data_IF_525927038217
#
_entry.id   IF_525927038217
#
_cell.length_a   1.000
_cell.length_b   1.000
_cell.length_c   1.000
_cell.angle_alpha   90.00
_cell.angle_beta   90.00
_cell.angle_gamma   90.00
#
_symmetry.space_group_name_H-M   'P 1'
#
loop_
_entity.id
_entity.type
_entity.pdbx_description
1 polymer ?
#
# COMPACT_ATOMS: atom_id res chain seq x y z
N UNK A 1 -10.65 8.99 -23.85
CA UNK A 1 -11.77 9.73 -24.53
C UNK A 1 -12.32 10.20 -22.89
N UNK A 2 -12.88 11.50 -22.98
CA UNK A 2 -13.37 11.61 -21.78
C UNK A 2 -15.19 11.02 -21.86
N UNK A 3 -15.49 9.99 -20.91
CA UNK A 3 -17.04 9.65 -20.79
C UNK A 3 -18.11 10.67 -21.19
N UNK A 4 -19.20 10.23 -22.07
CA UNK A 4 -19.97 10.87 -22.40
C UNK A 4 -21.01 10.64 -21.10
N UNK A 5 -20.30 10.45 -20.16
CA UNK A 5 -21.58 10.08 -18.89
C UNK A 5 -20.82 10.59 -17.71
N UNK A 6 -21.72 11.54 -17.29
CA UNK A 6 -21.16 12.39 -15.57
C UNK A 6 -21.94 11.35 -14.97
N UNK A 7 -21.18 12.32 -13.49
CA UNK A 7 -21.26 12.20 -12.03
C UNK A 7 -22.89 12.64 -11.64
N UNK A 8 -23.39 13.11 -12.28
CA UNK A 8 -24.80 13.70 -12.36
C UNK A 8 -25.62 12.99 -12.85
N UNK A 9 -25.15 12.81 -14.00
CA UNK A 9 -26.58 12.12 -14.93
C UNK A 9 -26.82 10.93 -13.99
N UNK A 10 -25.63 10.08 -13.53
CA UNK A 10 -26.05 9.13 -12.75
C UNK A 10 -26.43 8.86 -11.80
N UNK A 11 -26.56 9.92 -10.74
CA UNK A 11 -27.19 9.92 -9.51
C UNK A 11 -28.81 10.75 -10.09
N UNK A 12 -28.52 11.96 -10.58
CA UNK A 12 -30.31 11.93 -11.55
C UNK A 12 -30.96 10.79 -12.05
N UNK A 13 -30.82 10.04 -12.59
CA UNK A 13 -30.85 8.43 -12.93
C UNK A 13 -31.38 7.52 -11.65
N UNK A 14 -30.69 7.31 -10.71
CA UNK A 14 -30.49 6.88 -9.57
C UNK A 14 -32.07 7.49 -9.05
N UNK A 15 -31.64 8.89 -8.45
CA UNK A 15 -33.22 9.37 -7.94
C UNK A 15 -34.87 9.65 -8.51
N UNK A 16 -34.28 9.26 -9.72
CA UNK A 16 -35.34 8.94 -10.96
C UNK A 16 -36.46 7.58 -10.71
N UNK A 17 -35.69 6.93 -10.02
CA UNK A 17 -36.33 5.66 -9.64
C UNK A 17 -37.58 5.51 -8.47
N UNK A 18 -38.20 4.53 -9.06
CA UNK A 18 -39.03 4.21 -7.38
C UNK A 18 -38.62 4.03 -6.32
N UNK A 19 -38.95 4.07 -5.51
CA UNK A 19 -38.35 4.32 -4.13
C UNK A 19 -37.36 2.74 -3.79
N UNK A 20 -38.08 1.80 -4.00
CA UNK A 20 -37.39 0.23 -4.34
C UNK A 20 -35.67 0.55 -4.91
N UNK A 21 -36.25 0.83 -6.44
CA UNK A 21 -35.13 0.94 -7.92
C UNK A 21 -33.95 1.74 -6.88
N UNK A 22 -34.23 3.06 -6.68
CA UNK A 22 -33.07 4.00 -5.76
C UNK A 22 -32.71 3.17 -4.64
N UNK A 23 -32.91 2.47 -3.91
CA UNK A 23 -32.41 1.66 -2.74
C UNK A 23 -31.55 0.42 -3.79
N UNK A 24 -32.09 -0.33 -4.64
CA UNK A 24 -31.20 -1.20 -5.08
C UNK A 24 -30.10 -0.58 -5.59
N UNK A 25 -30.57 0.59 -6.34
CA UNK A 25 -29.13 1.31 -7.07
C UNK A 25 -27.66 1.68 -6.29
N UNK A 26 -28.53 2.09 -4.94
CA UNK A 26 -27.93 2.82 -3.82
C UNK A 26 -26.95 1.84 -2.89
N UNK A 27 -27.55 0.32 -3.40
CA UNK A 27 -26.93 -0.84 -2.52
C UNK A 27 -26.23 -1.55 -3.61
N UNK A 28 -26.33 -1.87 -4.63
CA UNK A 28 -25.32 -1.70 -5.49
C UNK A 28 -24.32 -1.13 -5.84
N UNK A 29 -24.19 0.23 -6.00
CA UNK A 29 -23.41 1.56 -5.86
C UNK A 29 -22.90 1.66 -4.34
N UNK A 30 -22.77 1.11 -3.36
CA UNK A 30 -22.64 1.31 -1.98
C UNK A 30 -21.18 1.87 -1.63
N UNK A 31 -20.29 1.64 -2.55
CA UNK A 31 -19.19 2.33 -2.70
C UNK A 31 -18.82 3.91 -3.44
N UNK A 32 -19.80 4.70 -3.41
CA UNK A 32 -19.97 5.45 -4.25
C UNK A 32 -21.12 6.71 -3.66
N UNK A 33 -22.59 5.52 -3.59
CA UNK A 33 -23.34 6.08 -3.13
C UNK A 33 -23.91 5.79 -1.46
N UNK A 34 -24.33 7.13 -0.90
CA UNK A 34 -25.29 6.84 0.56
C UNK A 34 -26.94 6.65 -0.25
N UNK A 35 -27.00 5.80 1.57
CA UNK A 35 -28.74 5.52 1.22
C UNK A 35 -28.99 6.29 2.39
N UNK A 36 -30.42 6.98 1.96
CA UNK A 36 -30.78 8.05 2.94
C UNK A 36 -31.73 7.65 3.93
N UNK A 37 -32.17 7.91 5.13
CA UNK A 37 -33.08 7.96 6.25
C UNK A 37 -34.22 7.19 5.32
N UNK A 38 -34.74 7.59 4.39
CA UNK A 38 -36.22 7.49 3.54
C UNK A 38 -36.18 5.91 3.11
N UNK A 39 -34.62 5.58 2.77
CA UNK A 39 -34.42 4.07 1.96
C UNK A 39 -34.26 3.23 3.30
N UNK A 40 -34.05 3.70 4.42
CA UNK A 40 -33.47 2.81 5.73
C UNK A 40 -34.89 2.83 6.04
N UNK A 41 -35.88 3.17 6.04
CA UNK A 41 -37.19 3.67 6.73
C UNK A 41 -37.91 2.38 6.22
N UNK A 42 -38.16 2.94 4.60
CA UNK A 42 -38.94 2.34 3.74
C UNK A 42 -38.17 0.36 3.23
N UNK A 43 -36.76 0.45 3.39
CA UNK A 43 -36.69 -1.22 3.92
C UNK A 43 -36.81 -1.87 4.82
N UNK A 44 -37.16 -1.06 6.10
CA UNK A 44 -37.62 -1.84 7.37
C UNK A 44 -38.75 -1.55 7.57
N UNK A 45 -39.42 -1.54 6.62
CA UNK A 45 -41.11 -1.48 6.52
C UNK A 45 -41.73 -2.75 4.98
N UNK A 46 -40.50 -2.84 4.25
CA UNK A 46 -40.76 -3.79 3.18
C UNK A 46 -40.20 -5.43 3.78
N UNK A 47 -39.90 -5.81 4.89
CA UNK A 47 -39.40 -6.78 4.84
C UNK A 47 -40.86 -8.21 5.25
N UNK A 48 -40.42 -8.94 5.04
CA UNK A 48 -41.55 -9.78 5.07
C UNK A 48 -41.33 -10.23 7.18
N UNK A 49 -42.39 -10.31 6.94
CA UNK A 49 -42.62 -10.61 8.64
C UNK A 49 -42.77 -12.14 8.94
N UNK A 50 -41.66 -12.57 10.18
CA UNK A 50 -41.50 -13.83 9.79
C UNK A 50 -42.92 -14.73 10.33
N UNK A 51 -43.83 -13.82 11.14
CA UNK A 51 -45.16 -14.18 11.94
C UNK A 51 -46.40 -13.97 10.55
N UNK A 52 -46.16 -14.27 9.82
CA UNK A 52 -46.82 -13.84 8.47
C UNK A 52 -46.51 -14.84 7.42
N UNK A 53 -47.56 -15.82 6.59
CA UNK A 53 -46.91 -16.77 5.65
C UNK A 53 -47.38 -15.79 4.65
N UNK A 54 -46.42 -15.99 4.00
CA UNK A 54 -46.26 -15.32 2.17
C UNK A 54 -47.67 -14.49 1.58
N UNK A 55 -47.30 -12.67 1.98
CA UNK A 55 -48.68 -12.59 1.09
C UNK A 55 -49.26 -11.87 1.80
N UNK A 56 -48.98 -11.98 3.45
CA UNK A 56 -50.40 -11.06 4.37
C UNK A 56 -49.24 -10.00 4.90
N UNK A 57 -49.66 -9.22 4.63
CA UNK A 57 -48.87 -7.87 5.43
C UNK A 57 -50.02 -7.16 6.65
N UNK A 58 -49.34 -6.84 7.93
CA UNK A 58 -50.47 -6.52 8.65
C UNK A 58 -50.55 -5.21 8.29
N UNK A 59 -52.15 -4.78 8.70
CA UNK A 59 -52.80 -3.68 8.68
C UNK A 59 -52.08 -2.28 9.30
N UNK A 60 -51.65 -2.32 10.24
CA UNK A 60 -50.36 -1.29 11.14
C UNK A 60 -49.15 -1.86 11.29
N UNK A 61 -48.40 -1.09 10.31
CA UNK A 61 -46.77 -1.27 10.15
C UNK A 61 -46.51 -0.98 11.10
N UNK A 62 -46.28 -1.31 12.13
CA UNK A 62 -45.49 -0.75 13.62
C UNK A 62 -43.86 -1.11 13.50
N UNK A 63 -43.38 -0.44 12.53
CA UNK A 63 -41.77 -0.96 12.70
C UNK A 63 -40.80 -0.61 13.76
N UNK A 64 -40.26 -1.64 14.43
CA UNK A 64 -39.73 -1.31 15.69
C UNK A 64 -37.65 -0.60 15.15
N UNK A 65 -38.16 0.69 16.42
CA UNK A 65 -36.43 1.13 16.53
C UNK A 65 -35.86 0.60 16.31
N UNK A 66 -35.59 -0.79 17.00
CA UNK A 66 -34.74 -1.22 16.90
C UNK A 66 -33.81 -1.82 15.68
N UNK A 67 -35.41 -2.44 14.84
CA UNK A 67 -35.25 -2.86 13.24
C UNK A 67 -34.52 -1.85 12.46
N UNK A 68 -34.86 -0.76 12.32
CA UNK A 68 -34.53 0.76 11.65
C UNK A 68 -32.97 0.63 12.28
N UNK A 69 -32.50 0.38 13.32
CA UNK A 69 -31.12 0.85 13.98
C UNK A 69 -30.09 -0.15 13.05
N UNK A 70 -30.68 -1.49 13.49
CA UNK A 70 -30.23 -2.54 13.18
C UNK A 70 -29.45 -2.96 11.48
N UNK A 71 -30.68 -1.51 10.73
CA UNK A 71 -30.43 -1.30 9.33
C UNK A 71 -29.30 -0.28 9.04
N UNK A 72 -29.51 0.70 9.89
CA UNK A 72 -28.33 1.44 9.82
C UNK A 72 -27.06 0.71 9.93
N UNK A 73 -27.01 -0.03 11.13
CA UNK A 73 -25.74 -0.28 11.69
C UNK A 73 -24.77 -1.60 10.34
N UNK A 74 -26.14 -1.82 9.73
CA UNK A 74 -25.56 -3.08 8.64
C UNK A 74 -25.09 -2.06 7.29
N UNK A 75 -25.70 -1.45 7.04
CA UNK A 75 -25.64 -0.03 6.20
C UNK A 75 -24.01 0.45 6.14
N UNK A 76 -23.86 0.76 7.07
CA UNK A 76 -23.02 1.34 7.78
C UNK A 76 -21.34 0.39 7.99
N UNK A 77 -21.61 -1.01 7.79
CA UNK A 77 -20.71 -1.52 8.36
C UNK A 77 -20.17 -2.17 6.79
N UNK A 78 -21.07 -2.58 5.63
CA UNK A 78 -20.38 -2.91 4.31
C UNK A 78 -20.05 -1.32 3.50
N UNK A 79 -20.52 -0.38 4.27
CA UNK A 79 -20.16 0.93 3.69
C UNK A 79 -19.14 1.09 3.60
N UNK A 80 -18.79 0.81 5.00
CA UNK A 80 -17.10 0.97 5.46
C UNK A 80 -16.21 0.21 4.94
N UNK A 81 -16.75 -0.99 5.50
CA UNK A 81 -15.63 -2.47 4.38
C UNK A 81 -15.37 -1.93 3.14
N UNK A 82 -16.82 -2.26 2.33
CA UNK A 82 -15.92 -1.69 0.12
C UNK A 82 -15.43 -0.35 0.31
N UNK A 83 -15.89 0.74 1.24
CA UNK A 83 -15.20 2.00 1.03
C UNK A 83 -13.76 1.80 1.42
N UNK A 84 -13.29 1.42 2.34
CA UNK A 84 -11.83 1.14 3.25
C UNK A 84 -11.04 0.47 2.29
N UNK A 85 -11.94 -1.02 1.54
CA UNK A 85 -10.66 -1.62 0.94
C UNK A 85 -10.68 -0.59 -0.46
N UNK A 86 -11.27 -0.21 -0.77
CA UNK A 86 -11.24 0.94 -1.98
C UNK A 86 -10.22 2.18 -1.74
N UNK A 87 -10.71 2.29 -0.42
CA UNK A 87 -8.76 3.57 0.02
C UNK A 87 -7.51 2.74 0.54
N UNK A 88 -7.50 1.52 0.71
CA UNK A 88 -6.04 0.96 1.17
C UNK A 88 -5.73 0.32 -0.07
N UNK A 89 -6.63 0.07 -1.25
CA UNK A 89 -5.48 0.22 -2.43
C UNK A 89 -5.02 1.55 -3.07
N UNK A 90 -6.23 2.92 -2.79
CA UNK A 90 -5.84 3.60 -3.42
C UNK A 90 -4.64 4.06 -3.15
N UNK A 91 -4.23 4.01 -1.61
CA UNK A 91 -3.32 4.91 -0.67
C UNK A 91 -1.69 3.62 -0.99
N UNK A 92 -1.95 2.19 -1.35
CA UNK A 92 -1.02 1.65 -1.69
C UNK A 92 -0.77 2.08 -3.00
N UNK A 93 -1.28 2.39 -4.35
CA UNK A 93 -0.97 3.15 -5.62
C UNK A 93 -0.37 4.56 -4.98
N UNK A 94 -0.89 5.45 -4.47
CA UNK A 94 -0.18 6.75 -3.97
C UNK A 94 0.98 6.50 -3.71
N UNK A 95 1.14 5.46 -2.51
CA UNK A 95 2.65 5.38 -2.01
C UNK A 95 3.82 4.36 -2.90
N UNK A 96 3.32 3.76 -3.82
CA UNK A 96 3.37 3.16 -4.85
C UNK A 96 4.46 4.26 -5.83
N UNK A 97 3.60 5.08 -6.12
CA UNK A 97 4.10 5.87 -7.20
C UNK A 97 5.11 7.11 -6.93
N UNK A 98 5.08 7.62 -5.46
CA UNK A 98 5.98 8.06 -4.69
C UNK A 98 7.25 7.25 -4.70
N UNK A 99 7.02 6.14 -3.80
CA UNK A 99 8.65 5.09 -4.36
C UNK A 99 9.37 5.23 -5.76
N UNK A 100 8.71 5.21 -6.62
CA UNK A 100 8.74 5.27 -8.12
C UNK A 100 9.24 6.44 -8.56
N UNK A 101 8.76 7.76 -8.35
CA UNK A 101 9.25 8.17 -8.28
C UNK A 101 10.41 9.12 -7.62
N UNK A 102 10.71 8.64 -6.34
CA UNK A 102 11.91 8.63 -5.82
C UNK A 102 13.17 7.69 -6.41
N UNK A 103 12.79 6.41 -6.50
CA UNK A 103 13.83 5.44 -7.16
C UNK A 103 14.77 6.31 -8.39
N UNK A 104 13.47 6.77 -8.94
CA UNK A 104 13.96 7.22 -10.55
C UNK A 104 14.54 8.57 -10.27
N UNK A 105 14.29 9.44 -9.70
CA UNK A 105 15.28 10.21 -9.21
C UNK A 105 16.83 9.88 -8.61
N UNK A 106 16.47 8.56 -7.80
CA UNK A 106 17.82 8.11 -7.23
C UNK A 106 18.85 7.83 -8.63
N UNK A 107 18.13 7.32 -9.24
CA UNK A 107 18.86 5.94 -10.72
C UNK A 107 19.19 7.59 -11.09
N UNK A 108 18.33 8.57 -11.82
CA UNK A 108 19.30 9.31 -13.11
C UNK A 108 20.34 10.33 -11.79
N UNK A 109 20.25 10.57 -10.71
CA UNK A 109 21.63 11.15 -9.99
C UNK A 109 22.45 10.20 -9.90
N UNK A 110 22.46 9.01 -9.66
CA UNK A 110 23.65 7.88 -9.36
C UNK A 110 24.44 7.90 -11.13
N UNK A 111 23.26 7.52 -11.89
CA UNK A 111 23.79 8.11 -13.24
C UNK A 111 25.01 9.42 -13.54
N UNK A 112 24.07 10.46 -13.39
CA UNK A 112 25.13 11.74 -13.60
C UNK A 112 26.03 11.64 -12.36
N UNK A 113 26.36 11.37 -11.23
CA UNK A 113 27.52 11.34 -10.27
C UNK A 113 28.62 10.10 -11.39
N UNK A 114 28.04 8.40 -11.73
CA UNK A 114 28.74 8.32 -12.40
C UNK A 114 29.48 8.52 -13.14
N UNK A 115 29.22 8.70 -13.86
CA UNK A 115 29.22 9.78 -15.76
C UNK A 115 30.61 11.52 -15.35
N UNK A 116 29.61 12.44 -14.50
CA UNK A 116 30.32 13.65 -14.64
C UNK A 116 31.22 13.38 -13.19
N UNK A 117 31.42 12.47 -12.34
CA UNK A 117 32.33 12.38 -10.54
C UNK A 117 33.58 11.85 -11.10
N UNK A 118 32.96 10.40 -12.02
CA UNK A 118 33.71 8.92 -12.09
C UNK A 118 34.29 8.81 -13.52
N UNK A 119 33.79 9.54 -14.60
CA UNK A 119 34.12 9.33 -15.48
C UNK A 119 34.03 8.00 -16.49
N UNK A 120 32.55 7.25 -15.51
CA UNK A 120 32.24 6.15 -16.89
C UNK A 120 31.68 6.35 -18.11
N UNK A 121 32.28 5.80 -18.95
CA UNK A 121 31.84 5.51 -20.47
C UNK A 121 30.19 5.61 -20.34
N UNK A 122 29.72 5.61 -21.57
CA UNK A 122 28.62 4.94 -22.25
C UNK A 122 28.02 3.77 -22.07
N UNK A 123 29.09 2.94 -22.68
CA UNK A 123 29.39 1.39 -22.28
C UNK A 123 29.32 0.27 -21.06
N UNK A 124 30.14 0.94 -20.51
CA UNK A 124 30.02 0.78 -18.95
C UNK A 124 29.10 1.27 -18.42
N UNK A 125 28.05 2.06 -18.49
CA UNK A 125 26.85 2.40 -17.96
C UNK A 125 25.81 1.59 -18.59
N UNK A 126 26.03 1.21 -19.96
CA UNK A 126 24.93 -0.10 -20.57
C UNK A 126 25.25 -1.38 -19.80
N UNK A 127 26.45 -1.36 -19.23
CA UNK A 127 27.06 -3.06 -18.84
C UNK A 127 26.52 -3.45 -17.62
N UNK A 128 26.42 -1.99 -16.55
CA UNK A 128 25.81 -1.72 -15.12
C UNK A 128 24.40 -2.05 -15.56
N UNK A 129 23.74 -1.43 -16.27
CA UNK A 129 22.48 -1.30 -16.34
C UNK A 129 22.05 -2.81 -16.42
N UNK A 130 22.29 -3.48 -17.52
CA UNK A 130 22.06 -4.95 -17.95
C UNK A 130 22.80 -5.99 -17.04
N UNK A 131 23.68 -5.41 -16.43
CA UNK A 131 24.19 -6.51 -14.86
C UNK A 131 23.07 -6.62 -13.17
N UNK A 132 22.33 -5.09 -13.82
CA UNK A 132 21.49 -4.96 -12.75
C UNK A 132 20.46 -5.76 -12.12
N UNK A 133 19.75 -7.16 -12.65
CA UNK A 133 19.20 -8.03 -13.09
C UNK A 133 19.65 -9.30 -12.08
N UNK A 134 20.94 -9.48 -12.36
CA UNK A 134 22.03 -10.34 -11.90
C UNK A 134 22.77 -10.08 -10.68
N UNK A 135 22.60 -8.79 -10.69
CA UNK A 135 23.91 -8.41 -8.94
C UNK A 135 23.56 -8.85 -8.00
N UNK A 136 23.62 -9.09 -6.94
CA UNK A 136 23.69 -9.39 -5.75
C UNK A 136 24.37 -8.37 -5.04
N UNK A 137 23.73 -7.48 -4.01
CA UNK A 137 24.25 -6.38 -3.51
C UNK A 137 25.21 -6.39 -1.84
N UNK A 138 24.84 -7.60 -1.44
CA UNK A 138 25.30 -7.91 0.12
C UNK A 138 26.90 -8.35 -0.11
N UNK A 139 27.29 -9.42 -1.29
CA UNK A 139 28.36 -10.04 -1.71
C UNK A 139 29.44 -9.12 -2.10
N UNK A 140 28.96 -8.41 -3.30
CA UNK A 140 29.53 -7.60 -3.81
C UNK A 140 29.97 -6.38 -3.14
N UNK A 141 29.86 -5.74 -1.95
CA UNK A 141 29.80 -4.56 -1.13
C UNK A 141 30.83 -5.04 -0.18
N UNK A 142 30.59 -6.80 0.60
CA UNK A 142 31.39 -6.95 1.60
C UNK A 142 32.63 -7.40 0.67
N UNK A 143 32.85 -7.65 -0.59
CA UNK A 143 34.00 -7.94 -1.56
C UNK A 143 34.64 -6.80 -1.89
N UNK A 144 34.10 -5.79 -2.16
CA UNK A 144 34.84 -4.20 -1.94
C UNK A 144 34.95 -3.54 -0.70
N UNK A 145 34.25 -4.01 0.65
CA UNK A 145 34.67 -3.60 1.63
C UNK A 145 36.19 -4.45 2.48
N UNK A 146 36.00 -5.62 1.80
CA UNK A 146 37.30 -6.39 1.94
C UNK A 146 38.81 -5.96 1.34
N UNK A 147 38.82 -5.55 -0.15
CA UNK A 147 39.04 -4.83 -1.19
C UNK A 147 39.96 -3.29 -0.72
N UNK A 148 39.20 -2.63 0.01
CA UNK A 148 39.25 -1.39 0.84
C UNK A 148 40.45 -1.50 2.18
N UNK A 149 40.01 -2.72 2.67
CA UNK A 149 40.37 -2.99 4.20
C UNK A 149 41.95 -3.91 4.11
N UNK A 150 42.43 -4.15 2.55
CA UNK A 150 43.41 -4.32 2.41
C UNK A 150 44.38 -3.65 1.59
N UNK A 151 43.39 -2.43 1.59
CA UNK A 151 44.75 -1.39 0.66
C UNK A 151 44.69 -1.76 -0.77
N UNK A 152 43.75 -2.33 -1.13
CA UNK A 152 43.80 -2.57 -2.85
C UNK A 152 43.09 -1.98 -3.60
N UNK A 153 42.46 -1.33 -3.28
CA UNK A 153 41.99 -0.34 -4.40
C UNK A 153 41.70 1.72 -3.73
N UNK A 154 41.81 2.33 -4.66
CA UNK A 154 41.55 3.88 -4.37
C UNK A 154 40.48 4.48 -3.80
N UNK A 155 40.16 5.33 -2.80
CA UNK A 155 38.94 5.89 -2.23
C UNK A 155 37.98 5.98 -3.78
N UNK A 156 38.62 7.06 -4.72
CA UNK A 156 37.83 7.11 -5.81
C UNK A 156 37.09 5.90 -6.23
N UNK A 157 38.10 5.03 -7.11
CA UNK A 157 37.67 3.32 -7.34
C UNK A 157 36.87 2.72 -6.16
N UNK A 158 36.98 3.00 -4.70
CA UNK A 158 36.15 2.39 -3.95
C UNK A 158 34.22 3.02 -4.17
N UNK A 159 34.59 4.35 -3.91
CA UNK A 159 33.09 5.44 -3.95
C UNK A 159 32.54 4.56 -5.25
N UNK A 160 33.30 5.00 -6.85
CA UNK A 160 32.54 4.64 -8.00
C UNK A 160 32.03 3.09 -7.58
N UNK A 161 32.73 1.97 -7.50
CA UNK A 161 32.41 0.62 -7.97
C UNK A 161 30.98 0.66 -6.81
N UNK A 162 30.92 1.62 -5.45
CA UNK A 162 30.05 1.23 -4.20
C UNK A 162 28.58 1.86 -4.80
N UNK A 163 28.88 3.11 -5.78
CA UNK A 163 27.70 3.64 -5.81
C UNK A 163 27.08 3.28 -7.40
N UNK A 164 27.73 2.03 -8.27
CA UNK A 164 27.52 1.36 -8.81
C UNK A 164 26.67 0.14 -8.73
N UNK A 165 27.06 -0.16 -7.50
CA UNK A 165 26.04 -1.62 -6.64
C UNK A 165 25.13 -0.88 -6.65
N UNK A 166 25.07 0.44 -5.65
CA UNK A 166 23.72 0.95 -4.97
C UNK A 166 22.90 1.46 -6.43
N UNK A 167 23.21 1.84 -7.55
CA UNK A 167 22.08 2.37 -8.36
C UNK A 167 21.70 0.70 -9.14
N UNK A 168 22.39 -0.37 -9.38
CA UNK A 168 21.98 -1.88 -9.61
C UNK A 168 20.98 -2.25 -8.55
N UNK A 169 21.16 -2.07 -7.41
CA UNK A 169 20.15 -2.08 -6.26
C UNK A 169 18.94 -1.47 -6.24
N UNK A 170 19.05 -0.43 -6.79
CA UNK A 170 17.93 0.69 -6.74
C UNK A 170 16.74 0.43 -8.27
N UNK A 171 18.29 0.49 -9.13
CA UNK A 171 16.81 -0.46 -10.54
C UNK A 171 16.42 -1.28 -10.41
N UNK A 172 16.87 -2.40 -9.57
CA UNK A 172 16.11 -3.87 -9.52
C UNK A 172 14.64 -3.52 -8.57
N UNK A 173 14.74 -2.47 -7.28
CA UNK A 173 14.40 -1.99 -6.67
C UNK A 173 12.43 -1.11 -7.71
N UNK A 174 13.00 -0.15 -8.50
CA UNK A 174 12.06 0.42 -9.42
C UNK A 174 11.55 -1.02 -10.28
N UNK A 175 12.10 -1.67 -10.71
CA UNK A 175 11.52 -3.36 -11.49
C UNK A 175 10.51 -3.49 -10.79
N UNK A 176 10.81 -4.32 -9.45
CA UNK A 176 9.66 -4.48 -8.50
C UNK A 176 8.54 -3.85 -7.59
N UNK A 177 9.08 -2.63 -7.99
CA UNK A 177 7.85 -1.58 -7.23
C UNK A 177 6.80 -1.07 -8.44
N UNK A 178 7.09 -1.33 -9.81
CA UNK A 178 6.34 -1.11 -11.03
C UNK A 178 5.39 -2.30 -11.44
N UNK A 179 6.29 -3.39 -11.10
CA UNK A 179 5.39 -4.59 -10.86
C UNK A 179 4.56 -4.58 -9.70
N UNK A 180 4.70 -4.07 -8.93
CA UNK A 180 3.66 -4.33 -7.39
C UNK A 180 2.34 -3.26 -7.81
N UNK A 181 2.95 -1.91 -8.86
CA UNK A 181 1.83 -1.13 -8.82
C UNK A 181 1.11 -1.63 -10.50
N UNK A 182 1.64 -2.10 -10.82
CA UNK A 182 0.32 -3.03 -12.13
C UNK A 182 -0.47 -4.52 -11.37
N UNK A 183 0.29 -4.77 -10.79
CA UNK A 183 -0.99 -5.73 -9.63
C UNK A 183 -2.06 -4.61 -8.71
N UNK A 184 -1.52 -3.60 -8.44
CA UNK A 184 -2.57 -2.62 -7.07
C UNK A 184 -3.36 -2.05 -7.82
N UNK A 185 -2.53 -1.35 -9.53
CA UNK A 185 -3.81 -1.18 -10.05
C UNK A 185 -4.77 -2.10 -10.50
N UNK A 186 -4.48 -3.02 -11.10
CA UNK A 186 -5.40 -4.18 -11.45
C UNK A 186 -6.51 -4.53 -10.07
N UNK A 187 -5.92 -4.77 -9.01
CA UNK A 187 -6.91 -4.76 -7.56
C UNK A 187 -7.65 -3.68 -7.38
N UNK A 188 -7.23 -2.32 -7.85
CA UNK A 188 -8.13 -1.50 -7.89
C UNK A 188 -9.31 -1.22 -9.17
N UNK A 189 -9.08 -1.77 -10.06
CA UNK A 189 -9.82 -1.38 -11.36
C UNK A 189 -11.05 -2.28 -10.70
N UNK A 190 -9.91 -3.63 -10.63
CA UNK A 190 -11.59 -5.47 -10.17
C UNK A 190 -12.00 -4.35 -8.50
N UNK A 191 -12.11 -4.17 -7.67
CA UNK A 191 -12.60 -3.62 -6.37
C UNK A 191 -13.31 -2.40 -7.00
N UNK A 192 -13.17 -1.51 -7.85
CA UNK A 192 -13.79 -0.39 -8.32
C UNK A 192 -14.86 -1.15 -9.22
N UNK A 193 -15.07 -2.04 -9.38
CA UNK A 193 -15.83 -2.15 -10.64
C UNK A 193 -16.98 -3.54 -10.09
N UNK A 194 -16.83 -3.92 -8.68
CA UNK A 194 -17.30 -4.84 -8.10
C UNK A 194 -18.80 -4.46 -7.38
N UNK A 195 -20.03 -4.17 -7.74
CA UNK A 195 -21.01 -4.10 -6.94
C UNK A 195 -21.01 -4.81 -5.91
N UNK A 196 -22.45 -4.29 -5.31
CA UNK A 196 -22.48 -5.45 -3.83
C UNK A 196 -22.98 -6.91 -4.24
N UNK A 197 -22.79 -7.93 -3.52
CA UNK A 197 -23.35 -9.25 -4.18
C UNK A 197 -24.92 -9.48 -3.34
N UNK A 198 -25.83 -10.38 -4.49
CA UNK A 198 -26.95 -10.53 -3.85
C UNK A 198 -27.60 -10.70 -2.46
N UNK A 199 -26.60 -11.77 -2.00
CA UNK A 199 -26.67 -11.90 -0.63
C UNK A 199 -26.52 -11.22 0.42
N UNK A 200 -25.48 -9.91 -0.03
CA UNK A 200 -24.91 -8.91 0.88
C UNK A 200 -25.98 -7.76 0.98
N UNK A 201 -26.85 -7.79 0.10
CA UNK A 201 -28.16 -6.71 -0.73
C UNK A 201 -29.05 -7.49 0.39
N UNK A 202 -29.47 -9.16 0.15
CA UNK A 202 -30.02 -9.39 0.64
C UNK A 202 -30.30 -9.34 2.51
N UNK A 203 -28.96 -9.31 2.80
CA UNK A 203 -28.58 -9.09 4.45
C UNK A 203 -28.78 -7.90 5.02
N UNK A 204 -28.04 -6.69 4.10
CA UNK A 204 -28.41 -5.38 4.73
C UNK A 204 -30.09 -5.21 4.97
N UNK A 205 -30.46 -5.73 3.49
CA UNK A 205 -31.96 -5.33 3.40
C UNK A 205 -32.83 -5.89 4.32
N UNK A 206 -32.46 -7.07 4.49
CA UNK A 206 -33.53 -8.35 5.35
C UNK A 206 -34.56 -9.23 4.31
N UNK A 207 -34.23 -9.74 2.79
CA UNK A 207 -35.13 -9.62 1.62
C UNK A 207 -34.62 -11.33 1.23
N UNK A 208 -35.38 -11.87 1.48
CA UNK A 208 -34.91 -13.50 0.36
C UNK A 208 -34.33 -12.86 -0.80
N UNK A 209 -33.09 -13.67 -1.03
CA UNK A 209 -32.23 -13.56 -2.50
C UNK A 209 -33.28 -14.03 -3.67
N UNK A 210 -34.29 -14.73 -3.25
CA UNK A 210 -35.10 -15.02 -4.64
C UNK A 210 -36.01 -13.48 -5.04
N UNK A 211 -36.71 -13.17 -4.22
CA UNK A 211 -36.84 -11.66 -4.40
C UNK A 211 -36.14 -10.63 -4.46
N UNK A 212 -34.68 -10.75 -4.51
CA UNK A 212 -34.01 -9.89 -4.74
C UNK A 212 -33.62 -9.53 -6.50
N UNK A 213 -33.32 -10.69 -6.82
CA UNK A 213 -32.95 -11.01 -8.19
C UNK A 213 -33.91 -10.28 -9.52
N UNK A 214 -35.15 -10.58 -9.37
CA UNK A 214 -36.53 -10.01 -10.07
C UNK A 214 -36.08 -8.63 -9.99
N UNK A 215 -36.76 -7.98 -8.28
CA UNK A 215 -35.82 -6.35 -8.48
C UNK A 215 -34.96 -6.00 -9.21
N UNK A 216 -33.85 -6.45 -8.92
CA UNK A 216 -32.42 -6.28 -9.59
C UNK A 216 -32.52 -5.84 -11.01
N UNK A 217 -33.38 -6.77 -11.31
CA UNK A 217 -33.04 -7.12 -12.98
C UNK A 217 -34.03 -5.56 -13.50
N UNK A 218 -35.03 -5.80 -13.22
CA UNK A 218 -36.00 -4.66 -13.40
C UNK A 218 -35.37 -2.87 -12.85
N UNK A 219 -35.01 -3.55 -11.93
CA UNK A 219 -34.81 -1.48 -11.71
C UNK A 219 -33.20 -1.72 -12.25
N UNK A 220 -32.40 -2.58 -12.40
CA UNK A 220 -31.23 -1.95 -13.46
C UNK A 220 -31.69 -1.77 -15.14
N UNK A 221 -32.44 -3.00 -15.50
CA UNK A 221 -33.17 -2.34 -17.14
C UNK A 221 -33.56 -0.74 -16.95
N UNK A 222 -34.45 -0.25 -15.89
CA UNK A 222 -35.10 1.02 -15.67
C UNK A 222 -33.75 2.22 -15.54
N UNK A 223 -32.44 1.65 -14.72
CA UNK A 223 -32.06 2.73 -14.45
C UNK A 223 -30.85 2.49 -16.03
N UNK A 224 -30.30 1.82 -16.44
CA UNK A 224 -29.80 1.94 -17.66
C UNK A 224 -30.79 2.74 -18.82
N UNK A 225 -32.09 2.39 -19.02
CA UNK A 225 -32.82 3.43 -19.80
C UNK A 225 -32.95 4.54 -19.79
N UNK A 226 -33.12 4.54 -18.33
CA UNK A 226 -33.09 5.94 -18.08
C UNK A 226 -31.72 7.21 -18.30
N UNK A 227 -30.81 6.19 -17.88
CA UNK A 227 -28.92 6.86 -18.42
C UNK A 227 -29.26 7.05 -20.05
N UNK A 228 -29.04 5.98 -20.86
CA UNK A 228 -29.47 5.90 -22.10
C UNK A 228 -30.59 7.23 -22.86
N UNK A 229 -31.52 7.27 -21.65
CA UNK A 229 -32.23 8.49 -22.40
C UNK A 229 -31.68 10.22 -22.01
N UNK A 230 -30.98 10.24 -21.40
CA UNK A 230 -30.00 11.19 -20.62
C UNK A 230 -29.15 11.48 -21.43
N UNK A 231 -28.19 10.46 -22.14
CA UNK A 231 -26.98 10.69 -23.42
C UNK A 231 -27.89 11.35 -24.26
N UNK A 232 -26.39 12.30 -24.99
CA UNK A 232 -26.70 13.06 -26.36
C UNK A 232 -27.03 11.68 -27.43
N UNK A 233 -27.57 11.90 -28.43
CA UNK A 233 -27.22 10.67 -29.62
C UNK A 233 -26.20 10.97 -30.25
N UNK A 234 -25.36 10.40 -30.04
CA UNK A 234 -23.76 10.71 -30.65
C UNK A 234 -24.26 8.86 -31.00
N UNK A 235 -23.85 9.35 -32.71
CA UNK A 235 -23.65 7.84 -33.75
C UNK A 235 -22.06 7.30 -32.91
N UNK A 236 -21.70 7.24 -31.64
CA UNK A 236 -20.83 6.33 -31.30
C UNK A 236 -21.44 4.91 -30.76
N UNK A 237 -20.40 3.63 -31.04
CA UNK A 237 -20.32 2.03 -30.34
C UNK A 237 -21.60 1.88 -29.69
N UNK A 238 -22.30 0.96 -29.41
CA UNK A 238 -23.15 1.11 -28.38
C UNK A 238 -21.98 0.87 -26.84
N UNK A 239 -22.11 1.64 -25.90
CA UNK A 239 -21.65 1.58 -24.47
C UNK A 239 -21.87 0.94 -23.70
N UNK A 240 -21.13 -0.13 -23.09
CA UNK A 240 -21.84 -0.71 -21.82
C UNK A 240 -22.03 0.63 -20.39
N UNK A 241 -22.95 1.12 -20.83
CA UNK A 241 -23.32 2.19 -19.39
C UNK A 241 -23.51 1.71 -18.17
N UNK A 242 -23.73 0.72 -18.07
CA UNK A 242 -23.23 -0.18 -16.70
C UNK A 242 -21.66 -0.27 -16.38
N UNK A 243 -20.81 -0.41 -17.01
CA UNK A 243 -19.12 -0.55 -16.72
C UNK A 243 -19.10 0.58 -16.49
N UNK A 244 -19.58 1.63 -17.35
CA UNK A 244 -19.32 3.31 -17.64
C UNK A 244 -19.76 3.87 -16.35
N UNK A 245 -20.63 3.60 -15.99
CA UNK A 245 -21.71 3.88 -14.08
C UNK A 245 -19.69 3.76 -13.36
N UNK A 246 -19.42 2.42 -13.45
CA UNK A 246 -18.15 2.73 -12.79
C UNK A 246 -17.01 3.47 -12.87
N UNK A 247 -16.72 3.40 -14.40
CA UNK A 247 -15.43 4.21 -14.60
C UNK A 247 -15.85 5.61 -14.18
N UNK A 248 -17.00 5.70 -14.11
CA UNK A 248 -17.28 7.78 -13.90
C UNK A 248 -17.09 7.40 -12.57
N UNK A 249 -17.91 6.76 -11.51
CA UNK A 249 -17.30 6.98 -10.21
C UNK A 249 -16.22 6.81 -9.45
N UNK A 250 -15.85 5.65 -10.19
CA UNK A 250 -14.36 4.82 -9.44
C UNK A 250 -13.26 6.56 -10.00
N UNK A 251 -13.58 7.22 -10.90
CA UNK A 251 -12.52 8.75 -10.78
C UNK A 251 -13.20 9.67 -9.87
N UNK A 252 -14.01 9.25 -8.90
CA UNK A 252 -13.85 10.33 -7.38
C UNK A 252 -12.86 10.10 -6.47
N UNK A 253 -12.60 11.27 -6.08
CA UNK A 253 -11.73 11.16 -5.04
C UNK A 253 -12.40 9.99 -3.31
N UNK A 254 -11.25 9.34 -3.20
CA UNK A 254 -11.75 8.52 -2.16
C UNK A 254 -11.67 9.29 -0.80
N UNK A 255 -13.01 8.80 0.11
CA UNK A 255 -12.78 9.75 1.10
C UNK A 255 -11.88 9.03 2.15
N UNK A 256 -11.60 9.86 2.97
CA UNK A 256 -10.39 9.08 4.03
C UNK A 256 -10.80 8.99 5.48
N UNK A 257 -10.66 8.04 5.93
CA UNK A 257 -10.93 7.31 6.98
C UNK A 257 -9.90 7.49 8.12
N UNK A 258 -10.25 8.32 9.29
CA UNK A 258 -9.32 8.18 10.29
C UNK A 258 -9.31 6.95 10.96
N UNK A 259 -8.13 6.84 11.33
CA UNK A 259 -7.83 5.17 11.57
C UNK A 259 -6.86 5.31 12.68
N UNK A 260 -7.00 4.25 13.90
CA UNK A 260 -6.48 4.12 15.25
C UNK A 260 -5.46 3.05 14.47
N UNK A 261 -4.28 3.15 15.46
CA UNK A 261 -3.05 2.31 15.15
C UNK A 261 -3.64 0.92 15.54
N UNK A 262 -3.36 0.03 14.96
CA UNK A 262 -3.48 -1.37 14.85
C UNK A 262 -2.72 -2.53 15.17
N UNK A 263 -1.76 -1.67 16.08
CA UNK A 263 -0.86 -3.05 16.66
C UNK A 263 0.07 -3.49 15.60
N UNK A 264 0.49 -3.18 14.88
CA UNK A 264 1.31 -3.59 13.24
C UNK A 264 2.35 -4.65 14.00
N UNK A 265 3.18 -3.43 14.92
CA UNK A 265 4.57 -3.53 15.27
C UNK A 265 4.81 -3.39 16.14
N UNK A 266 3.85 -3.71 16.98
CA UNK A 266 3.91 -3.84 18.57
C UNK A 266 3.94 -2.64 19.26
N UNK A 267 4.68 -1.26 18.51
CA UNK A 267 4.18 -0.10 19.17
C UNK A 267 5.00 0.37 17.88
N UNK A 268 3.62 2.43 17.69
CA UNK A 268 3.85 2.91 16.75
C UNK A 268 5.28 3.72 16.53
N UNK A 269 5.87 3.99 17.23
CA UNK A 269 7.15 3.66 17.57
C UNK A 269 7.81 3.12 16.49
N UNK A 270 8.38 1.87 16.92
CA UNK A 270 8.83 0.88 16.07
C UNK A 270 8.10 0.56 14.57
N UNK A 271 6.83 1.02 14.34
CA UNK A 271 6.62 0.89 13.14
C UNK A 271 6.94 2.13 12.04
N UNK A 272 7.01 3.26 12.62
CA UNK A 272 7.15 4.83 12.35
C UNK A 272 9.09 4.60 12.04
N UNK A 273 9.83 4.14 12.75
CA UNK A 273 11.11 4.05 11.95
C UNK A 273 11.14 2.93 10.99
N UNK A 274 10.69 2.22 10.75
CA UNK A 274 10.61 0.75 9.89
C UNK A 274 10.01 1.61 8.54
N UNK A 275 8.69 2.40 8.77
CA UNK A 275 8.36 2.65 8.03
C UNK A 275 9.47 4.19 7.19
N UNK A 276 10.08 5.00 7.76
CA UNK A 276 11.09 5.76 7.82
C UNK A 276 12.18 4.73 6.65
N UNK A 277 12.64 3.75 7.29
CA UNK A 277 13.60 3.10 6.53
C UNK A 277 13.01 2.78 5.37
N UNK A 278 12.02 2.01 5.47
CA UNK A 278 11.11 1.55 4.08
C UNK A 278 10.79 3.19 3.16
N UNK A 279 10.60 3.76 3.76
CA UNK A 279 10.43 5.07 2.92
C UNK A 279 11.90 5.38 2.19
N UNK A 280 12.92 6.01 3.10
CA UNK A 280 13.87 6.47 2.50
C UNK A 280 14.97 5.32 1.66
N UNK A 281 14.23 4.16 1.44
CA UNK A 281 15.19 2.90 0.97
C UNK A 281 16.09 2.46 1.06
N UNK A 282 16.61 2.90 2.61
CA UNK A 282 18.26 1.75 2.95
C UNK A 282 17.27 0.57 3.71
N UNK A 283 16.25 0.16 4.00
CA UNK A 283 15.87 -1.07 4.11
C UNK A 283 16.40 -2.83 3.31
N UNK A 284 17.34 -3.52 3.59
CA UNK A 284 17.52 -4.52 3.12
C UNK A 284 16.28 -5.49 2.23
N UNK A 285 16.68 -5.94 1.08
CA UNK A 285 15.22 -6.27 0.08
C UNK A 285 14.65 -7.27 0.70
N UNK A 286 15.38 -7.89 1.49
CA UNK A 286 14.51 -9.32 1.85
C UNK A 286 13.54 -8.91 3.07
N UNK A 287 13.82 -7.89 3.69
CA UNK A 287 12.61 -7.13 4.85
C UNK A 287 12.02 -6.82 4.25
N UNK A 288 12.00 -5.64 3.00
CA UNK A 288 11.61 -4.53 2.47
C UNK A 288 10.00 -5.71 1.47
N UNK A 289 10.31 -6.64 1.00
CA UNK A 289 8.94 -7.56 0.50
C UNK A 289 8.27 -7.76 1.66
N UNK A 290 8.56 -7.82 2.97
CA UNK A 290 7.97 -8.48 3.73
C UNK A 290 6.93 -7.61 4.67
N UNK A 291 8.22 -6.73 4.81
CA UNK A 291 7.81 -5.06 4.99
C UNK A 291 6.17 -4.84 4.25
N UNK A 292 6.36 -4.76 2.65
CA UNK A 292 5.71 -3.98 2.07
C UNK A 292 4.15 -4.92 1.86
N UNK A 293 4.03 -6.02 2.61
CA UNK A 293 3.00 -7.08 2.57
C UNK A 293 2.04 -6.47 3.55
N UNK A 294 2.98 -6.30 4.67
CA UNK A 294 2.68 -5.99 6.30
C UNK A 294 1.71 -4.62 5.98
N UNK A 295 2.16 -3.60 5.55
CA UNK A 295 2.55 -1.99 5.24
C UNK A 295 1.01 -2.06 4.53
N UNK A 296 0.89 -3.12 3.82
CA UNK A 296 -0.41 -2.92 2.49
C UNK A 296 -1.65 -3.39 3.08
N UNK A 297 -1.45 -4.15 3.96
CA UNK A 297 -2.85 -4.96 4.54
C UNK A 297 -2.77 -3.64 5.71
N UNK A 298 -2.73 -2.14 6.42
CA UNK A 298 -2.94 -1.61 6.91
C UNK A 298 -2.89 -0.60 6.73
N UNK A 299 -4.58 0.57 6.74
CA UNK A 299 -4.49 1.85 5.98
C UNK A 299 -3.89 2.66 7.18
N UNK A 300 -3.70 2.42 8.53
CA UNK A 300 -2.69 3.52 9.21
C UNK A 300 -1.14 3.51 9.09
N UNK A 301 -0.94 2.74 8.39
CA UNK A 301 0.62 2.31 8.17
C UNK A 301 0.93 3.07 6.84
N UNK A 302 -0.27 3.20 5.43
CA UNK A 302 0.03 3.30 4.53
C UNK A 302 -0.15 5.28 4.26
N UNK A 303 -1.28 5.39 5.71
CA UNK A 303 -1.17 6.92 5.68
C UNK A 303 -0.35 7.75 6.56
N UNK A 304 0.24 7.03 7.03
CA UNK A 304 1.54 7.21 8.45
C UNK A 304 2.98 7.22 7.03
N UNK A 305 2.82 5.99 6.15
CA UNK A 305 4.01 6.26 5.24
C UNK A 305 4.33 7.13 3.96
N UNK A 306 2.51 7.40 3.22
CA UNK A 306 2.52 8.53 2.77
C UNK A 306 2.52 10.08 2.91
N UNK A 307 2.39 10.37 4.25
CA UNK A 307 2.89 10.96 5.08
C UNK A 307 4.43 11.96 5.59
N UNK A 308 5.03 10.21 5.59
CA UNK A 308 6.74 10.35 5.59
C UNK A 308 7.25 10.79 4.27
N UNK A 309 6.60 9.96 3.18
CA UNK A 309 6.76 10.19 1.50
C UNK A 309 6.57 11.82 1.05
N UNK A 310 5.55 12.55 1.74
CA UNK A 310 5.41 14.18 1.57
C UNK A 310 6.75 15.17 2.01
N UNK A 311 6.88 14.37 3.19
CA UNK A 311 7.95 16.21 3.59
C UNK A 311 9.44 15.15 3.44
N UNK A 312 9.37 14.57 2.30
CA UNK A 312 11.51 13.87 2.22
C UNK A 312 11.35 14.87 1.16
N UNK A 313 12.80 15.29 1.35
CA UNK A 313 13.72 16.40 0.28
C UNK A 313 13.81 15.59 -1.34
N UNK A 314 13.27 16.07 -2.38
CA UNK A 314 13.72 15.28 -3.84
C UNK A 314 14.52 16.30 -4.79
N UNK A 315 15.21 17.31 -3.69
CA UNK A 315 16.83 18.10 -4.69
C UNK A 315 17.52 17.43 -4.60
N UNK A 316 18.03 17.51 -6.10
CA UNK A 316 19.25 16.92 -6.38
C UNK A 316 20.39 17.04 -5.29
N UNK A 317 20.57 17.92 -4.98
CA UNK A 317 21.86 18.34 -4.01
C UNK A 317 21.72 17.30 -3.29
N UNK A 318 20.70 17.49 -2.27
CA UNK A 318 20.36 16.93 -1.33
C UNK A 318 20.21 15.26 -1.47
N UNK A 319 19.55 14.62 -2.49
CA UNK A 319 19.75 13.21 -2.98
C UNK A 319 21.18 12.72 -3.54
N UNK A 320 22.49 13.85 -3.76
CA UNK A 320 23.50 13.25 -4.11
C UNK A 320 24.45 13.66 -2.78
N UNK A 321 24.33 14.22 -1.55
CA UNK A 321 24.65 14.05 -0.99
C UNK A 321 24.32 12.33 -0.27
N UNK A 322 23.11 12.37 -0.08
CA UNK A 322 22.47 10.78 0.44
C UNK A 322 23.48 10.20 -0.43
N UNK A 323 23.58 9.77 -1.18
CA UNK A 323 24.07 8.83 -2.63
C UNK A 323 25.45 8.97 -1.78
N UNK A 324 26.18 9.88 -1.85
CA UNK A 324 27.97 9.93 -1.45
C UNK A 324 27.47 9.74 0.04
N UNK A 325 27.26 10.11 0.95
CA UNK A 325 27.41 8.88 2.03
C UNK A 325 26.76 7.77 2.05
N UNK A 326 26.51 7.26 1.24
CA UNK A 326 26.07 5.70 1.00
C UNK A 326 27.15 4.82 0.66
N UNK A 327 27.54 5.98 -0.36
CA UNK A 327 28.77 5.23 -1.29
C UNK A 327 30.12 5.24 -0.83
N UNK A 328 30.24 6.08 0.66
CA UNK A 328 31.37 6.30 1.55
C UNK A 328 32.07 4.86 2.34
N UNK A 329 33.25 4.94 1.83
CA UNK A 329 34.28 3.37 2.83
C UNK A 329 34.23 4.23 4.58
N UNK A 330 34.30 3.24 5.13
CA UNK A 330 34.24 2.77 6.21
C UNK A 330 35.48 3.65 6.93
N UNK A 331 35.36 4.57 7.70
CA UNK A 331 36.45 4.99 8.34
C UNK A 331 37.91 3.44 8.51
N UNK A 332 38.95 3.88 8.42
CA UNK A 332 39.82 2.70 8.89
C UNK A 332 40.52 3.55 10.22
N UNK A 333 40.38 2.22 10.87
CA UNK A 333 40.68 2.64 12.52
C UNK A 333 42.20 3.41 12.80
N UNK A 334 42.35 4.79 13.10
CA UNK A 334 43.98 4.69 12.67
C UNK A 334 45.01 3.71 13.45
N UNK A 335 46.00 3.26 12.01
CA UNK A 335 46.72 2.18 12.55
C UNK A 335 47.44 2.59 13.88
N UNK A 336 46.90 1.72 15.33
CA UNK A 336 47.63 2.10 16.32
C UNK A 336 49.28 2.03 16.40
N UNK A 337 49.70 3.50 16.53
CA UNK A 337 50.89 3.83 16.35
C UNK A 337 51.98 2.44 17.19
N UNK A 338 52.97 1.81 16.57
CA UNK A 338 54.01 1.14 16.71
C UNK A 338 54.44 1.25 18.46
N UNK A 339 53.62 0.23 19.39
CA UNK A 339 53.59 0.58 20.81
C UNK A 339 55.35 0.75 20.81
N UNK A 340 55.99 1.38 21.29
CA UNK A 340 57.50 1.10 22.10
C UNK A 340 57.52 0.59 22.41
N UNK A 341 58.24 -0.61 22.59
CA UNK A 341 58.56 -2.21 23.10
C UNK A 341 58.45 -1.54 24.89
N UNK A 342 57.32 -1.53 25.97
CA UNK A 342 57.08 -1.42 26.99
C UNK A 342 57.42 -2.61 28.08
N UNK A 343 58.11 -3.10 28.22
CA UNK A 343 58.75 -4.14 29.05
C UNK A 343 58.26 -5.24 29.86
N UNK A 344 58.15 -6.00 30.03
CA UNK A 344 57.36 -7.33 30.31
C UNK A 344 57.20 -6.61 32.19
N UNK A 345 55.70 -6.45 32.58
CA UNK A 345 55.12 -5.59 33.57
C UNK A 345 54.09 -6.73 34.03
N UNK A 346 54.35 -8.08 34.13
CA UNK A 346 53.80 -8.98 34.80
C UNK A 346 52.75 -8.78 36.14
N UNK A 347 51.55 -8.77 35.73
CA UNK A 347 50.61 -8.14 36.84
C UNK A 347 49.73 -9.10 36.70
N UNK A 348 49.87 -9.82 37.89
CA UNK A 348 48.51 -10.07 39.13
C UNK A 348 47.79 -10.91 37.91
N UNK A 349 47.68 -11.84 36.64
CA UNK A 349 46.85 -13.09 36.23
C UNK A 349 46.82 -14.16 36.97
N UNK A 350 47.85 -15.05 37.41
CA UNK A 350 47.80 -15.99 38.07
C UNK A 350 47.32 -16.78 39.08
N UNK A 351 46.60 -15.31 40.06
CA UNK A 351 45.98 -16.04 41.57
C UNK A 351 44.43 -15.92 41.03
N UNK A 352 43.95 -15.23 39.90
CA UNK A 352 42.09 -15.58 39.53
C UNK A 352 42.05 -16.56 38.76
N UNK A 353 43.01 -17.21 38.22
CA UNK A 353 42.94 -18.14 37.47
C UNK A 353 43.41 -19.55 38.21
N UNK A 354 43.74 -19.27 38.98
CA UNK A 354 43.91 -20.32 40.01
C UNK A 354 42.72 -20.25 41.04
N UNK A 355 41.80 -19.20 41.34
CA UNK A 355 40.92 -19.35 42.27
C UNK A 355 39.82 -20.17 41.19
N UNK A 356 39.63 -19.53 40.43
CA UNK A 356 38.98 -20.24 38.96
C UNK A 356 39.22 -21.43 38.98
N UNK A 357 39.72 -21.95 39.28
CA UNK A 357 40.20 -23.33 38.63
C UNK A 357 39.77 -24.39 40.07
N UNK A 358 40.07 -23.79 41.42
CA UNK A 358 39.41 -24.21 42.59
C UNK A 358 38.22 -24.31 42.43
N UNK A 359 37.79 -23.48 42.33
CA UNK A 359 36.13 -23.36 42.13
C UNK A 359 34.95 -24.40 41.72
N UNK A 360 36.40 -24.78 40.09
CA UNK A 360 35.35 -25.79 39.24
C UNK A 360 35.72 -27.27 39.86
N UNK A 361 36.63 -27.27 40.62
CA UNK A 361 36.87 -28.68 40.89
C UNK A 361 36.10 -28.71 42.28
N UNK A 362 34.98 -29.00 42.24
CA UNK A 362 33.31 -29.44 43.29
C UNK A 362 34.54 -29.88 44.42
N UNK A 363 33.70 -29.61 45.58
CA UNK A 363 34.33 -30.48 46.93
C UNK A 363 34.31 -32.23 46.63
N UNK A 364 35.30 -32.15 46.74
CA UNK A 364 35.85 -34.62 47.37
C UNK A 364 34.72 -34.08 49.08
N UNK A 365 33.68 -34.57 48.93
CA UNK A 365 33.11 -35.49 49.98
C UNK A 365 33.70 -36.27 50.48
N UNK A 366 33.86 -36.07 51.50
CA UNK A 366 34.59 -37.06 52.94
C UNK A 366 33.88 -37.05 54.01
#
# INVERSE_FOLDING_TARGET
>A
MPSALTGEMIESAVNALPIQGRIMMRLLLLQYLDTTQEDIDYMAADRPDPRFVSGAKPLVQVVARETVQGLVDRVAQYRTQTRKKREQIWMQIGCLRKQITYGEALCAQAERLLRERFGLDADAMKLLQAQARAAIPKPATRELDRQWEKDEITEQDYRCKRLGIEYQAELRKLDRERKRLQTVLRDYSIASHAPLQDHEIGHIWGIPAGSLAARKAKFLHQYLQGLQAALPQTGQPPVDLWKETFVVLSGRPVERSAVAYDNLDRTESSLMEKLTSFALKTMPEDMESRGWLSISLSLFALQRLSAIQAERDMDPDALEQALLQRSAPAPKEPASSPQPEAGTQSIQSDDWHEHILRSMRGEDRR
#
